data_IF_511954922254
#
_entry.id   IF_511954922254
#
_cell.length_a   1.000
_cell.length_b   1.000
_cell.length_c   1.000
_cell.angle_alpha   90.00
_cell.angle_beta   90.00
_cell.angle_gamma   90.00
#
_symmetry.space_group_name_H-M   'P 1'
#
loop_
_entity.id
_entity.type
_entity.pdbx_description
1 polymer ?
#
# COMPACT_ATOMS: atom_id res chain seq x y z
N UNK A 1 6.86 -37.59 22.52
CA UNK A 1 8.10 -36.13 23.10
C UNK A 1 8.20 -35.40 21.96
N UNK A 2 8.72 -36.36 20.75
CA UNK A 2 8.94 -35.60 19.12
C UNK A 2 7.76 -35.13 18.42
N UNK A 3 6.45 -35.59 18.79
CA UNK A 3 5.08 -35.09 18.18
C UNK A 3 4.79 -33.38 18.46
N UNK A 4 5.07 -33.54 19.90
CA UNK A 4 4.37 -32.28 20.58
C UNK A 4 5.63 -31.33 20.23
N UNK A 5 7.02 -31.36 19.61
CA UNK A 5 7.80 -31.10 19.36
C UNK A 5 7.52 -30.06 17.75
N UNK A 6 6.93 -31.11 16.90
CA UNK A 6 6.67 -30.61 16.07
C UNK A 6 5.66 -29.53 15.86
N UNK A 7 4.65 -29.84 16.60
CA UNK A 7 3.46 -28.77 17.05
C UNK A 7 3.62 -27.41 17.45
N UNK A 8 4.80 -27.62 18.48
CA UNK A 8 5.33 -25.86 19.25
C UNK A 8 6.23 -25.36 17.39
N UNK A 9 6.67 -25.92 16.90
CA UNK A 9 7.35 -25.74 15.73
C UNK A 9 5.92 -24.88 14.58
N UNK A 10 5.28 -25.67 14.45
CA UNK A 10 4.31 -25.23 13.16
C UNK A 10 3.43 -23.99 13.87
N UNK A 11 3.03 -23.96 15.12
CA UNK A 11 2.62 -22.70 15.65
C UNK A 11 3.40 -21.77 15.74
N UNK A 12 4.90 -22.18 16.15
CA UNK A 12 5.71 -20.79 15.86
C UNK A 12 6.21 -19.72 14.96
N UNK A 13 5.92 -21.43 13.61
CA UNK A 13 5.81 -20.51 12.35
C UNK A 13 4.68 -19.85 11.98
N UNK A 14 3.40 -20.40 12.64
CA UNK A 14 2.20 -19.51 12.34
C UNK A 14 2.15 -18.17 12.83
N UNK A 15 2.62 -18.20 14.36
CA UNK A 15 2.93 -16.92 14.69
C UNK A 15 3.97 -15.70 13.89
N UNK A 16 4.59 -16.35 13.62
CA UNK A 16 5.97 -15.65 12.96
C UNK A 16 4.70 -14.73 11.48
N UNK A 17 4.45 -16.14 10.24
CA UNK A 17 3.76 -15.11 9.56
C UNK A 17 2.22 -14.44 9.74
N UNK A 18 1.71 -15.00 11.16
CA UNK A 18 0.59 -13.33 11.48
C UNK A 18 1.26 -12.01 11.73
N UNK A 19 2.63 -12.29 12.46
CA UNK A 19 3.50 -10.77 12.83
C UNK A 19 3.61 -10.42 11.61
N UNK A 20 4.18 -10.90 10.45
CA UNK A 20 4.83 -10.98 9.41
C UNK A 20 3.82 -9.69 8.55
N UNK A 21 2.33 -10.42 8.63
CA UNK A 21 1.32 -9.96 7.65
C UNK A 21 1.02 -8.56 8.39
N UNK A 22 0.70 -8.71 9.58
CA UNK A 22 0.28 -7.51 10.51
C UNK A 22 1.48 -6.29 10.17
N UNK A 23 2.87 -6.93 10.25
CA UNK A 23 3.81 -5.66 10.13
C UNK A 23 3.88 -4.79 8.38
N UNK A 24 3.48 -5.74 7.44
CA UNK A 24 3.52 -5.19 5.67
C UNK A 24 1.96 -4.75 6.09
N UNK A 25 0.77 -5.00 6.45
CA UNK A 25 -0.26 -4.33 6.18
C UNK A 25 -0.38 -3.12 6.84
N UNK A 26 0.75 -2.80 8.17
CA UNK A 26 0.77 -1.71 8.95
C UNK A 26 1.67 -1.01 8.21
N UNK A 27 2.60 -1.21 7.47
CA UNK A 27 4.11 -0.49 6.96
C UNK A 27 3.08 0.23 5.66
N UNK A 28 3.04 -0.36 4.84
CA UNK A 28 1.91 -0.10 3.71
C UNK A 28 0.49 0.68 3.93
N UNK A 29 -0.01 1.11 5.00
CA UNK A 29 -0.85 2.11 5.76
C UNK A 29 -0.14 3.03 5.90
N UNK A 30 1.38 3.05 7.00
CA UNK A 30 2.22 3.82 7.18
C UNK A 30 2.74 4.92 5.79
N UNK A 31 2.97 4.23 4.77
CA UNK A 31 3.19 4.68 3.45
C UNK A 31 2.20 5.42 3.01
N UNK A 32 1.29 4.71 2.76
CA UNK A 32 -0.34 5.85 2.54
C UNK A 32 -0.62 6.97 3.52
N UNK A 33 0.02 7.25 4.90
CA UNK A 33 -0.21 8.39 5.40
C UNK A 33 1.30 9.18 5.12
N UNK A 34 2.30 9.20 4.15
CA UNK A 34 3.16 9.83 3.86
C UNK A 34 2.58 11.34 2.79
N UNK A 35 3.11 12.11 3.53
CA UNK A 35 2.66 13.70 2.25
C UNK A 35 3.72 14.05 2.36
N UNK A 36 3.28 15.73 1.82
CA UNK A 36 4.69 16.69 1.60
C UNK A 36 4.76 17.65 3.08
N UNK A 37 3.83 17.17 4.36
CA UNK A 37 4.19 17.66 5.57
C UNK A 37 5.01 16.29 6.25
N UNK A 38 4.58 15.06 5.91
CA UNK A 38 4.59 14.04 6.60
C UNK A 38 5.58 13.14 5.53
N UNK A 39 6.94 13.36 5.41
CA UNK A 39 7.83 12.58 5.01
C UNK A 39 8.86 11.48 6.10
N UNK A 40 8.38 10.87 7.29
CA UNK A 40 8.51 10.23 8.11
C UNK A 40 8.83 8.65 7.36
N UNK A 41 9.79 8.42 6.63
CA UNK A 41 10.48 7.09 6.26
C UNK A 41 10.36 5.97 7.30
N UNK A 42 11.22 6.65 7.93
CA UNK A 42 11.60 5.58 9.12
C UNK A 42 10.69 4.51 9.66
N UNK A 43 9.53 4.75 9.95
CA UNK A 43 8.32 4.05 10.23
C UNK A 43 7.68 2.95 9.42
N UNK A 44 7.19 2.89 8.35
CA UNK A 44 7.36 2.16 7.46
C UNK A 44 8.43 1.66 6.61
N UNK A 45 9.82 2.05 6.49
CA UNK A 45 10.61 1.16 6.53
C UNK A 45 11.27 0.26 7.27
N UNK A 46 10.64 0.39 8.64
CA UNK A 46 11.22 -0.18 10.04
C UNK A 46 9.98 -1.57 9.81
N UNK A 47 8.74 -1.16 9.46
CA UNK A 47 7.85 -2.28 9.44
C UNK A 47 8.27 -3.62 8.27
N UNK A 48 7.85 -2.63 7.23
CA UNK A 48 8.37 -3.86 5.71
C UNK A 48 9.22 -4.18 5.56
N UNK A 49 10.83 -4.03 6.67
CA UNK A 49 11.93 -4.32 6.62
C UNK A 49 11.60 -5.75 7.11
N UNK A 50 11.41 -5.88 8.57
CA UNK A 50 10.87 -6.74 9.24
C UNK A 50 10.19 -7.79 8.69
N UNK A 51 8.91 -7.28 8.63
CA UNK A 51 7.92 -7.62 7.59
C UNK A 51 8.34 -8.87 6.83
N UNK A 52 8.70 -8.25 5.88
CA UNK A 52 9.45 -9.24 4.21
C UNK A 52 10.11 -9.75 4.91
N UNK A 53 10.88 -9.43 5.58
CA UNK A 53 11.81 -10.84 5.97
C UNK A 53 11.45 -11.91 6.33
N UNK A 54 10.15 -11.62 7.51
CA UNK A 54 9.56 -13.09 8.30
C UNK A 54 9.21 -13.33 7.64
N UNK A 55 8.30 -12.86 6.49
CA UNK A 55 7.12 -13.69 5.74
C UNK A 55 8.07 -14.10 4.44
N UNK A 56 9.17 -13.78 3.84
CA UNK A 56 10.27 -14.80 3.29
C UNK A 56 10.77 -16.14 4.22
N UNK A 57 11.62 -15.84 5.26
CA UNK A 57 11.80 -17.29 5.92
C UNK A 57 10.78 -18.17 6.30
N UNK A 58 9.87 -16.97 6.56
CA UNK A 58 8.39 -18.32 7.02
C UNK A 58 8.13 -18.92 5.91
N UNK A 59 8.53 -18.70 4.72
CA UNK A 59 8.09 -19.05 3.25
C UNK A 59 9.03 -20.36 2.91
N UNK A 60 10.46 -19.90 3.36
CA UNK A 60 11.02 -21.13 3.13
C UNK A 60 10.94 -22.11 4.03
N UNK A 61 11.03 -21.91 5.52
CA UNK A 61 10.46 -22.81 6.36
C UNK A 61 9.88 -24.00 6.00
N UNK A 62 8.27 -23.78 5.71
CA UNK A 62 7.53 -24.32 4.72
C UNK A 62 7.66 -25.23 3.39
N UNK A 63 8.30 -24.26 2.74
CA UNK A 63 8.49 -24.98 1.71
C UNK A 63 9.65 -25.94 1.84
N UNK A 64 10.71 -26.02 2.66
CA UNK A 64 11.98 -26.51 3.18
C UNK A 64 11.40 -28.03 3.82
N UNK A 65 10.29 -27.66 4.72
CA UNK A 65 9.52 -28.67 5.49
C UNK A 65 8.78 -29.88 4.48
N UNK A 66 8.17 -28.95 3.15
CA UNK A 66 7.14 -29.94 2.63
C UNK A 66 8.38 -30.80 1.85
N UNK A 67 9.20 -30.03 1.21
CA UNK A 67 10.43 -30.82 0.63
C UNK A 67 11.40 -32.22 1.52
N UNK A 68 11.48 -31.58 2.81
CA UNK A 68 12.26 -32.60 3.22
C UNK A 68 11.57 -33.31 4.50
N UNK A 69 10.34 -33.25 4.63
CA UNK A 69 10.15 -33.74 5.88
C UNK A 69 10.11 -33.12 6.99
N UNK A 70 11.06 -32.55 7.46
CA UNK A 70 11.86 -31.63 8.85
C UNK A 70 11.73 -30.02 8.39
N UNK A 71 11.58 -28.95 9.68
CA UNK A 71 12.08 -28.17 9.51
C UNK A 71 13.89 -27.76 9.31
N UNK A 72 14.04 -26.43 8.85
CA UNK A 72 15.03 -26.59 8.58
C UNK A 72 15.79 -25.97 10.45
N UNK A 73 17.16 -26.06 10.32
CA UNK A 73 18.09 -25.90 11.37
C UNK A 73 18.26 -24.41 11.68
N UNK A 74 18.87 -23.92 12.96
CA UNK A 74 19.29 -22.62 13.18
C UNK A 74 20.59 -21.89 12.65
N UNK A 75 21.22 -23.20 11.83
CA UNK A 75 22.74 -22.72 11.46
C UNK A 75 22.20 -22.39 9.63
N UNK A 76 21.29 -23.42 8.81
CA UNK A 76 20.44 -23.09 7.88
C UNK A 76 19.63 -21.57 7.63
N UNK A 77 18.63 -21.19 8.57
CA UNK A 77 18.06 -19.46 9.09
C UNK A 77 19.52 -18.80 9.09
N UNK A 78 20.19 -19.02 9.40
CA UNK A 78 21.16 -17.84 9.84
C UNK A 78 22.20 -17.49 8.55
N UNK A 79 22.05 -18.64 7.83
CA UNK A 79 23.05 -18.52 6.76
C UNK A 79 22.38 -17.67 5.42
N UNK A 80 20.73 -17.95 5.49
CA UNK A 80 20.22 -16.74 4.65
C UNK A 80 20.16 -15.63 5.42
N UNK A 81 20.77 -14.68 6.17
CA UNK A 81 20.93 -13.65 6.37
C UNK A 81 19.60 -12.74 6.66
N UNK A 82 19.83 -11.00 6.24
CA UNK A 82 18.65 -10.24 6.10
C UNK A 82 18.36 -9.51 4.86
N UNK A 83 19.24 -9.99 4.28
CA UNK A 83 18.89 -9.41 2.59
C UNK A 83 18.12 -10.21 2.04
N UNK A 84 17.28 -9.35 1.96
CA UNK A 84 15.67 -9.23 1.12
C UNK A 84 15.60 -10.19 -0.52
N UNK A 85 16.66 -9.65 -0.97
CA UNK A 85 16.75 -10.11 -2.46
C UNK A 85 17.69 -11.32 -2.53
N UNK A 86 18.35 -11.73 -1.71
CA UNK A 86 18.75 -12.89 -1.18
C UNK A 86 17.79 -14.21 -1.00
N UNK A 87 17.06 -13.78 0.24
CA UNK A 87 15.80 -14.35 0.37
C UNK A 87 14.90 -14.68 -0.63
N UNK A 88 14.22 -13.97 -1.71
CA UNK A 88 14.01 -14.00 -2.94
C UNK A 88 14.64 -14.61 -3.40
N UNK A 89 15.82 -14.79 -3.96
CA UNK A 89 16.70 -15.43 -4.64
C UNK A 89 16.72 -17.00 -4.15
N UNK A 90 16.92 -17.16 -2.91
CA UNK A 90 17.08 -18.47 -2.36
C UNK A 90 15.09 -19.01 -2.19
N UNK A 91 14.04 -18.04 -2.42
CA UNK A 91 12.93 -18.72 -3.16
C UNK A 91 12.79 -19.00 -4.51
N UNK A 92 13.00 -18.34 -5.02
CA UNK A 92 12.89 -18.11 -6.57
C UNK A 92 14.03 -19.54 -7.20
N UNK A 93 15.09 -20.30 -6.64
CA UNK A 93 15.58 -21.12 -7.02
C UNK A 93 15.46 -22.66 -6.49
N UNK A 94 14.84 -22.74 -5.00
CA UNK A 94 15.08 -23.85 -4.48
C UNK A 94 13.73 -24.21 -4.18
N UNK A 95 12.50 -23.32 -4.20
CA UNK A 95 11.05 -23.45 -3.74
C UNK A 95 9.90 -23.01 -4.52
N UNK A 96 10.49 -21.87 -5.59
CA UNK A 96 9.18 -21.68 -6.06
C UNK A 96 8.86 -22.56 -7.05
N UNK A 97 7.21 -23.00 -7.19
CA UNK A 97 7.01 -23.86 -8.02
C UNK A 97 6.35 -23.43 -9.01
N UNK A 98 6.65 -23.63 -9.87
CA UNK A 98 6.27 -22.75 -11.96
C UNK A 98 4.97 -24.12 -12.27
N UNK A 99 4.00 -23.44 -12.12
CA UNK A 99 2.82 -23.87 -12.93
C UNK A 99 2.61 -23.30 -14.51
N UNK A 100 2.09 -24.05 -14.95
CA UNK A 100 2.02 -23.65 -16.28
C UNK A 100 0.38 -23.10 -16.37
N UNK A 101 0.37 -22.24 -15.62
CA UNK A 101 -0.80 -21.03 -15.62
C UNK A 101 -0.86 -19.57 -15.90
N UNK A 102 -1.13 -18.73 -16.98
CA UNK A 102 -1.08 -17.18 -17.31
C UNK A 102 -0.55 -16.64 -15.86
N UNK A 103 -1.21 -16.81 -14.83
CA UNK A 103 -0.78 -15.85 -13.85
C UNK A 103 0.68 -16.44 -13.01
N UNK A 104 0.77 -17.64 -13.10
CA UNK A 104 1.94 -17.87 -12.63
C UNK A 104 3.09 -17.04 -13.33
N UNK A 105 2.86 -17.19 -14.40
CA UNK A 105 3.85 -16.95 -15.69
C UNK A 105 4.13 -14.98 -15.66
N UNK A 106 3.06 -14.64 -15.41
CA UNK A 106 3.21 -13.25 -14.84
C UNK A 106 3.64 -13.04 -13.56
N UNK A 107 3.39 -13.39 -12.47
CA UNK A 107 4.24 -13.33 -11.61
C UNK A 107 5.83 -13.67 -10.98
N UNK A 108 6.21 -14.94 -12.00
CA UNK A 108 7.36 -15.17 -11.77
C UNK A 108 7.91 -14.23 -12.52
N UNK A 109 7.65 -13.32 -13.71
CA UNK A 109 8.14 -12.49 -14.69
C UNK A 109 8.38 -11.53 -13.79
N UNK A 110 7.48 -10.93 -13.04
CA UNK A 110 7.15 -10.11 -12.16
C UNK A 110 8.90 -9.74 -11.07
N UNK A 111 8.41 -10.99 -10.47
CA UNK A 111 9.98 -11.11 -9.41
C UNK A 111 11.04 -11.44 -9.66
N UNK A 112 11.29 -12.29 -11.20
CA UNK A 112 12.98 -11.66 -11.55
C UNK A 112 12.38 -10.29 -12.32
N UNK A 113 12.32 -9.92 -13.27
CA UNK A 113 12.55 -8.95 -14.30
C UNK A 113 11.80 -7.54 -13.56
N UNK A 114 11.13 -7.30 -13.15
CA UNK A 114 10.69 -6.18 -12.42
C UNK A 114 11.81 -5.21 -11.66
N UNK A 115 12.38 -4.22 -12.44
CA UNK A 115 13.64 -3.30 -11.60
C UNK A 115 13.28 -2.58 -10.69
N UNK A 116 11.97 -2.19 -10.42
CA UNK A 116 11.22 -1.24 -9.93
C UNK A 116 10.85 -1.91 -8.15
N UNK A 117 11.03 -3.47 -8.08
CA UNK A 117 10.60 -3.98 -7.65
C UNK A 117 12.11 -4.44 -6.84
N UNK A 118 13.08 -4.33 -7.57
CA UNK A 118 14.55 -4.73 -7.27
C UNK A 118 14.96 -3.60 -6.64
N UNK A 119 14.72 -2.36 -7.18
CA UNK A 119 15.35 -1.42 -6.17
C UNK A 119 14.46 -1.25 -4.82
N UNK A 120 13.20 -1.11 -4.92
CA UNK A 120 12.49 -0.95 -3.68
C UNK A 120 12.72 -2.08 -2.78
N UNK A 121 13.52 -3.42 -3.24
CA UNK A 121 13.99 -4.36 -2.05
C UNK A 121 14.95 -4.09 -1.95
N UNK A 122 15.68 -3.71 -2.39
CA UNK A 122 16.96 -2.86 -2.44
C UNK A 122 17.05 -2.00 -0.92
N UNK A 123 16.16 -0.97 -1.45
CA UNK A 123 16.44 -0.12 -0.35
C UNK A 123 15.57 -0.45 1.09
N UNK A 124 14.81 -0.94 1.14
CA UNK A 124 14.48 -1.60 2.39
C UNK A 124 15.31 -2.64 3.00
N UNK A 125 15.73 -3.61 2.27
CA UNK A 125 16.81 -4.44 2.93
C UNK A 125 18.16 -3.20 3.41
N UNK A 126 18.85 -2.19 2.61
CA UNK A 126 19.75 -1.43 3.04
C UNK A 126 19.38 -0.88 4.40
N UNK A 127 18.04 -0.41 4.66
CA UNK A 127 17.37 0.30 5.76
C UNK A 127 17.29 -1.04 6.97
N UNK A 128 17.44 -2.22 7.18
CA UNK A 128 16.72 -3.03 7.98
C UNK A 128 18.81 -3.65 8.42
N UNK A 129 19.37 -3.49 7.39
CA UNK A 129 20.70 -4.22 7.93
C UNK A 129 21.48 -2.80 8.37
N UNK A 130 21.78 -1.71 8.39
CA UNK A 130 22.59 -0.94 8.79
C UNK A 130 22.18 1.13 8.79
N UNK A 131 21.28 1.61 7.99
CA UNK A 131 20.80 2.64 7.50
C UNK A 131 20.11 3.21 8.69
N UNK A 132 19.14 2.31 9.48
CA UNK A 132 18.47 2.36 10.77
C UNK A 132 19.54 3.39 11.77
N UNK A 133 20.54 3.89 11.54
CA UNK A 133 21.46 4.71 12.52
C UNK A 133 22.25 5.50 11.89
N UNK A 134 21.86 5.68 10.22
CA UNK A 134 22.80 6.87 9.70
C UNK A 134 23.12 7.63 9.56
N UNK A 135 22.41 8.50 10.28
CA UNK A 135 22.94 9.76 10.89
C UNK A 135 23.97 9.64 12.08
N UNK A 136 24.20 8.74 13.17
CA UNK A 136 25.14 8.94 14.21
C UNK A 136 25.89 8.13 13.92
N UNK A 137 26.22 7.16 12.54
CA UNK A 137 27.48 7.06 11.71
C UNK A 137 28.09 8.34 10.98
N UNK A 138 27.32 9.23 10.59
CA UNK A 138 27.92 10.16 10.56
C UNK A 138 28.55 11.29 11.65
N UNK A 139 27.44 11.15 12.27
CA UNK A 139 28.13 11.92 14.02
C UNK A 139 29.15 11.44 14.31
N UNK A 140 29.55 10.58 14.60
CA UNK A 140 30.82 9.47 14.78
C UNK A 140 31.99 9.28 14.01
N UNK A 141 31.83 10.42 12.51
CA UNK A 141 32.95 9.97 11.41
C UNK A 141 33.43 8.33 11.18
N UNK A 142 32.26 7.12 11.57
CA UNK A 142 32.26 5.83 11.01
C UNK A 142 32.69 5.97 9.76
N UNK A 143 34.07 5.39 9.73
CA UNK A 143 34.69 4.94 7.98
C UNK A 143 34.04 4.61 7.10
N UNK A 144 32.81 3.52 7.49
CA UNK A 144 32.15 2.95 6.40
C UNK A 144 30.74 3.36 6.78
N UNK A 145 30.17 4.53 6.14
CA UNK A 145 29.18 5.24 6.37
C UNK A 145 27.99 4.76 5.52
N UNK A 146 27.16 3.78 5.52
CA UNK A 146 25.81 3.17 5.53
C UNK A 146 25.15 4.05 3.97
N UNK A 147 24.35 3.15 3.21
CA UNK A 147 23.84 3.84 2.34
C UNK A 147 22.72 4.86 3.02
N UNK A 148 22.24 5.86 2.51
CA UNK A 148 21.43 6.90 3.17
C UNK A 148 20.04 6.35 1.60
N UNK A 149 19.32 5.41 2.68
CA UNK A 149 17.92 4.39 2.18
C UNK A 149 16.74 5.93 2.05
N UNK A 150 17.35 7.29 2.95
CA UNK A 150 16.00 8.27 2.38
C UNK A 150 16.26 8.29 1.15
N UNK A 151 17.51 9.35 0.97
CA UNK A 151 17.91 9.47 -0.62
C UNK A 151 17.89 8.60 -1.29
N UNK A 152 17.89 7.60 -1.52
CA UNK A 152 17.59 6.21 -2.42
C UNK A 152 16.35 6.28 -2.62
N UNK A 153 15.16 6.36 -1.69
CA UNK A 153 13.78 5.93 -1.99
C UNK A 153 13.26 7.52 -2.61
N UNK A 154 14.31 8.76 -2.23
CA UNK A 154 13.32 9.96 -3.02
C UNK A 154 13.80 10.30 -4.44
N UNK A 155 14.88 9.08 -4.86
CA UNK A 155 16.00 9.13 -5.92
C UNK A 155 14.80 7.88 -6.90
N UNK A 156 14.00 7.20 -6.52
CA UNK A 156 13.30 6.31 -6.76
C UNK A 156 12.10 7.11 -7.24
N UNK A 157 11.26 7.82 -6.01
CA UNK A 157 9.93 8.62 -6.29
C UNK A 157 10.38 9.43 -7.56
N UNK A 158 11.36 10.18 -7.47
CA UNK A 158 11.77 11.19 -8.34
C UNK A 158 11.87 10.88 -9.88
N UNK A 159 12.28 9.69 -10.10
CA UNK A 159 12.06 8.99 -11.51
C UNK A 159 10.73 9.48 -12.49
N UNK A 160 9.77 8.62 -11.48
CA UNK A 160 8.52 8.98 -12.10
C UNK A 160 8.02 10.12 -12.21
N UNK A 161 8.36 11.09 -11.49
CA UNK A 161 7.85 12.35 -11.12
C UNK A 161 8.32 13.05 -12.56
N UNK A 162 9.66 12.71 -12.52
CA UNK A 162 10.42 13.43 -14.21
C UNK A 162 10.32 12.79 -15.53
N UNK A 163 9.11 11.50 -15.29
CA UNK A 163 8.91 11.16 -16.67
C UNK A 163 7.73 11.63 -16.80
N UNK A 164 6.52 11.89 -16.00
CA UNK A 164 5.57 12.43 -16.01
C UNK A 164 5.14 13.95 -15.95
N UNK A 165 5.34 14.64 -17.10
CA UNK A 165 5.00 15.93 -17.14
C UNK A 165 3.83 16.71 -17.06
N UNK A 166 2.88 15.74 -16.41
CA UNK A 166 1.64 16.07 -15.93
C UNK A 166 1.86 16.45 -14.18
N UNK A 167 2.04 15.22 -14.24
CA UNK A 167 2.33 14.94 -12.46
C UNK A 167 3.54 15.98 -11.88
N UNK A 168 4.27 16.32 -12.78
CA UNK A 168 5.43 17.34 -12.50
C UNK A 168 4.17 18.65 -12.48
N UNK A 169 3.56 18.74 -13.57
CA UNK A 169 2.87 20.12 -13.40
C UNK A 169 1.81 20.30 -12.27
N UNK A 170 1.48 19.16 -11.38
CA UNK A 170 0.74 19.48 -10.53
C UNK A 170 1.23 19.50 -8.89
N UNK A 171 2.56 19.09 -9.37
CA UNK A 171 3.38 19.99 -7.70
C UNK A 171 3.36 20.67 -7.84
N UNK A 172 3.33 21.89 -8.63
CA UNK A 172 3.21 23.32 -8.98
C UNK A 172 1.73 23.98 -8.36
N UNK A 173 1.09 23.20 -8.46
CA UNK A 173 -0.45 23.37 -8.39
C UNK A 173 -0.79 22.94 -6.65
N UNK A 174 -1.42 24.20 -5.91
CA UNK A 174 -1.28 24.12 -4.57
C UNK A 174 -2.88 23.27 -4.57
N UNK A 175 -3.59 23.30 -5.15
CA UNK A 175 -4.54 22.34 -5.05
C UNK A 175 -4.39 20.88 -5.26
N UNK A 176 -3.94 20.57 -6.03
CA UNK A 176 -3.22 19.31 -6.89
C UNK A 176 -1.93 18.57 -6.20
N UNK A 177 -1.20 19.47 -5.41
CA UNK A 177 -0.24 18.75 -4.99
C UNK A 177 -0.15 17.50 -4.46
N UNK A 178 -1.09 17.23 -3.27
CA UNK A 178 -1.25 16.53 -2.81
C UNK A 178 -1.61 14.70 -3.69
N UNK A 179 -2.02 15.42 -4.83
CA UNK A 179 -2.20 13.93 -5.61
C UNK A 179 -0.85 13.21 -6.43
N UNK A 180 0.43 14.05 -6.47
CA UNK A 180 1.26 13.71 -6.52
C UNK A 180 1.82 12.85 -5.98
N UNK A 181 1.67 12.76 -4.43
CA UNK A 181 2.21 12.17 -3.20
C UNK A 181 1.41 10.67 -3.38
N UNK A 182 0.28 10.99 -3.53
CA UNK A 182 -0.64 9.64 -3.65
C UNK A 182 -0.31 8.80 -4.72
N UNK A 183 0.09 9.73 -5.82
CA UNK A 183 0.10 8.90 -7.04
C UNK A 183 1.41 7.82 -7.01
N UNK A 184 2.54 8.90 -6.67
CA UNK A 184 3.54 8.11 -6.10
C UNK A 184 3.46 6.63 -5.50
N UNK A 185 2.75 6.98 -4.03
CA UNK A 185 2.13 6.43 -3.18
C UNK A 185 2.18 5.03 -3.67
N UNK A 186 0.97 4.96 -4.85
CA UNK A 186 0.30 4.24 -5.38
C UNK A 186 1.11 2.96 -5.95
N UNK A 187 2.29 3.72 -6.61
CA UNK A 187 2.87 2.77 -7.50
C UNK A 187 4.23 1.93 -6.86
N UNK A 188 4.30 2.47 -6.09
CA UNK A 188 5.19 1.69 -4.71
C UNK A 188 4.09 0.01 -4.37
N UNK A 189 2.98 1.24 -3.66
CA UNK A 189 1.85 0.10 -3.20
C UNK A 189 1.90 -1.01 -3.99
N UNK A 190 1.38 -0.53 -5.30
CA UNK A 190 1.20 -1.50 -6.81
C UNK A 190 2.02 -2.94 -6.37
N UNK A 191 3.65 -1.96 -6.66
CA UNK A 191 4.62 -3.16 -6.59
C UNK A 191 4.89 -3.95 -5.54
N UNK A 192 4.50 -3.82 -4.18
CA UNK A 192 4.86 -4.26 -2.53
C UNK A 192 3.28 -5.74 -2.88
N UNK A 193 2.26 -5.26 -3.20
CA UNK A 193 0.92 -6.05 -3.35
C UNK A 193 1.33 -7.08 -4.06
N UNK A 194 1.89 -6.78 -5.54
CA UNK A 194 2.35 -7.92 -6.57
C UNK A 194 3.50 -8.93 -6.13
N UNK A 195 4.24 -8.40 -5.59
CA UNK A 195 5.10 -9.49 -4.72
C UNK A 195 4.53 -10.10 -3.97
N UNK A 196 4.04 -9.31 -2.68
CA UNK A 196 3.28 -9.99 -1.55
C UNK A 196 2.48 -11.25 -2.21
N UNK A 197 1.27 -10.73 -3.21
CA UNK A 197 0.80 -11.77 -3.90
C UNK A 197 1.16 -12.63 -4.61
N UNK A 198 2.13 -12.41 -5.53
CA UNK A 198 3.15 -13.59 -6.20
C UNK A 198 3.57 -14.98 -5.31
N UNK A 199 4.25 -14.09 -4.08
CA UNK A 199 4.26 -15.43 -3.73
C UNK A 199 2.92 -15.89 -2.41
N UNK A 200 2.13 -15.09 -2.21
CA UNK A 200 1.25 -15.86 -1.35
C UNK A 200 -0.05 -16.69 -2.49
N UNK A 201 0.19 -16.52 -3.52
CA UNK A 201 -0.34 -17.97 -4.02
C UNK A 201 0.25 -19.04 -4.05
N UNK A 202 1.55 -19.20 -3.95
CA UNK A 202 1.85 -20.56 -3.79
C UNK A 202 1.97 -21.58 -2.66
N UNK A 203 0.93 -20.67 -1.53
CA UNK A 203 0.73 -20.49 -0.31
C UNK A 203 -0.92 -21.44 -0.51
N UNK A 204 -1.90 -20.84 -1.44
CA UNK A 204 -3.20 -20.66 -1.73
C UNK A 204 -3.65 -22.14 -2.26
N UNK A 205 -2.79 -22.21 -3.43
CA UNK A 205 -2.63 -23.20 -4.43
C UNK A 205 -1.73 -24.31 -4.61
N UNK A 206 -1.42 -24.63 -3.15
CA UNK A 206 -1.54 -26.10 -2.70
C UNK A 206 0.05 -26.27 -3.22
N UNK A 207 1.47 -25.35 -3.67
CA UNK A 207 2.50 -25.29 -4.18
C UNK A 207 3.37 -25.75 -3.20
N UNK A 208 3.21 -25.25 -1.59
CA UNK A 208 4.04 -25.49 -0.33
C UNK A 208 3.38 -26.86 0.39
N UNK A 209 2.46 -27.59 0.28
CA UNK A 209 1.81 -28.53 0.67
C UNK A 209 0.32 -28.26 1.60
N UNK A 210 -0.42 -28.92 1.94
CA UNK A 210 -1.54 -28.77 2.40
C UNK A 210 -1.15 -28.28 4.01
N UNK A 211 -0.48 -28.38 4.80
CA UNK A 211 -0.08 -27.72 6.00
C UNK A 211 -0.19 -26.02 5.69
N UNK A 212 0.74 -25.94 4.27
CA UNK A 212 1.18 -24.11 4.01
C UNK A 212 -0.29 -23.69 3.86
N UNK A 213 -1.05 -24.26 3.19
CA UNK A 213 -2.38 -23.82 2.99
C UNK A 213 -3.39 -23.32 3.74
N UNK A 214 -3.48 -24.50 4.81
CA UNK A 214 -4.10 -23.30 6.68
C UNK A 214 -3.55 -22.97 6.95
N UNK A 215 -2.13 -22.38 6.86
CA UNK A 215 -1.61 -21.50 7.90
C UNK A 215 -1.48 -20.28 7.12
N UNK A 216 -1.87 -20.17 5.67
CA UNK A 216 -1.71 -18.93 4.68
C UNK A 216 -3.21 -18.39 5.33
N UNK A 217 -4.21 -19.03 5.79
CA UNK A 217 -5.91 -18.49 5.58
C UNK A 217 -5.74 -17.58 6.57
N UNK A 218 -5.13 -16.98 7.39
CA UNK A 218 -5.12 -16.52 8.98
C UNK A 218 -4.66 -15.05 8.09
N UNK A 219 -3.33 -15.20 7.28
CA UNK A 219 -2.43 -13.93 7.01
C UNK A 219 -2.46 -13.37 5.96
N UNK A 220 -2.19 -14.30 4.71
CA UNK A 220 -2.07 -14.25 3.28
C UNK A 220 -2.65 -14.35 2.07
N UNK A 221 -4.00 -14.86 2.45
CA UNK A 221 -4.99 -15.56 2.10
C UNK A 221 -5.77 -14.29 1.41
N UNK A 222 -6.25 -13.11 1.68
CA UNK A 222 -6.38 -11.66 0.98
C UNK A 222 -4.99 -11.26 -0.02
N UNK A 223 -4.04 -11.15 0.00
CA UNK A 223 -3.03 -11.04 -0.74
C UNK A 223 -3.36 -11.48 -1.67
N UNK A 224 -2.83 -13.18 -1.77
CA UNK A 224 -3.14 -13.86 -3.31
C UNK A 224 -4.16 -14.48 -4.01
N UNK A 225 -5.23 -13.35 -3.42
CA UNK A 225 -6.30 -13.24 -3.99
C UNK A 225 -6.42 -11.80 -4.70
N UNK A 226 -5.24 -11.18 -4.67
CA UNK A 226 -5.39 -9.72 -5.26
C UNK A 226 -4.74 -10.21 -6.48
N UNK A 227 -5.11 -9.48 -8.26
CA UNK A 227 -5.16 -9.60 -9.57
C UNK A 227 -5.00 -8.07 -10.28
N UNK A 228 -4.60 -7.96 -11.03
CA UNK A 228 -4.44 -6.71 -11.56
C UNK A 228 -6.00 -5.44 -11.63
N UNK A 229 -6.48 -5.90 -11.63
CA UNK A 229 -7.84 -4.69 -11.15
C UNK A 229 -7.81 -4.48 -9.84
N UNK A 230 -6.99 -4.98 -8.91
CA UNK A 230 -7.19 -4.67 -7.58
C UNK A 230 -6.11 -4.05 -6.67
N UNK A 231 -4.74 -4.21 -7.33
CA UNK A 231 -3.87 -3.25 -7.04
C UNK A 231 -3.85 -2.10 -6.98
N UNK A 232 -3.36 -1.68 -6.05
CA UNK A 232 -3.51 -0.04 -5.17
C UNK A 232 -4.79 0.25 -4.71
N UNK A 233 -5.85 -0.44 -4.23
CA UNK A 233 -7.04 -0.27 -4.28
C UNK A 233 -7.09 -0.23 -3.11
N UNK A 234 -6.46 -0.63 -2.03
CA UNK A 234 -6.74 -1.12 -1.00
C UNK A 234 -6.54 -0.13 0.04
N UNK A 235 -6.81 0.55 0.90
CA UNK A 235 -6.94 1.65 2.00
C UNK A 235 -6.29 1.04 3.44
N UNK A 236 -5.20 0.82 3.68
CA UNK A 236 -4.40 0.34 4.57
C UNK A 236 -4.05 0.82 5.67
N UNK A 237 -4.10 2.61 5.67
CA UNK A 237 -4.54 3.19 6.67
C UNK A 237 -5.48 3.42 7.69
N UNK A 238 -6.70 2.07 7.59
CA UNK A 238 -7.68 1.78 8.57
C UNK A 238 -7.03 1.87 9.86
N UNK A 239 -5.88 0.67 9.05
CA UNK A 239 -5.14 0.20 10.80
C UNK A 239 -4.72 0.73 11.46
N UNK A 240 -3.97 2.08 10.79
CA UNK A 240 -3.07 2.56 11.58
C UNK A 240 -3.75 3.80 12.70
N UNK A 241 -2.37 3.66 14.14
CA UNK A 241 -3.28 4.94 14.96
C UNK A 241 -3.41 6.07 14.36
N UNK A 242 -2.46 7.03 13.40
CA UNK A 242 -2.46 7.96 13.07
C UNK A 242 -3.73 8.18 12.60
N UNK A 243 -4.40 7.73 11.34
CA UNK A 243 -5.21 7.52 10.67
C UNK A 243 -6.61 7.22 11.61
N UNK A 244 -6.38 6.33 12.70
CA UNK A 244 -7.61 6.55 13.64
C UNK A 244 -7.92 7.62 14.77
N UNK A 245 -6.51 8.01 15.11
CA UNK A 245 -6.76 9.19 15.87
C UNK A 245 -7.04 10.33 15.16
N UNK A 246 -6.36 10.79 13.97
CA UNK A 246 -6.65 11.85 12.75
C UNK A 246 -8.33 11.93 12.97
N UNK A 247 -8.61 13.94 13.63
CA UNK A 247 -9.74 13.88 13.71
C UNK A 247 -10.64 14.60 12.46
N UNK A 248 -11.22 13.78 11.88
CA UNK A 248 -11.80 13.89 10.50
C UNK A 248 -13.09 15.12 10.75
N UNK A 249 -12.39 15.85 9.39
CA UNK A 249 -13.11 16.81 9.53
C UNK A 249 -14.77 16.94 8.38
N UNK A 250 -15.82 16.05 8.44
CA UNK A 250 -16.70 15.95 7.70
C UNK A 250 -18.09 16.53 8.34
N UNK A 251 -18.70 16.72 7.48
CA UNK A 251 -20.26 17.32 7.65
C UNK A 251 -21.35 15.94 7.14
N UNK A 252 -22.41 15.98 8.26
CA UNK A 252 -23.14 14.75 8.26
C UNK A 252 -24.39 15.29 7.89
N UNK A 253 -24.76 15.13 6.49
CA UNK A 253 -26.09 15.60 5.75
C UNK A 253 -27.30 15.94 6.52
N UNK A 254 -27.74 16.72 6.60
CA UNK A 254 -29.45 17.12 7.49
C UNK A 254 -30.74 17.42 5.94
N UNK A 255 -31.82 17.21 6.68
CA UNK A 255 -32.95 17.74 6.33
C UNK A 255 -33.11 18.81 5.33
N UNK A 256 -31.94 19.51 6.46
CA UNK A 256 -32.10 21.15 5.63
C UNK A 256 -30.83 21.39 4.89
N UNK A 257 -29.94 20.69 4.54
CA UNK A 257 -29.24 20.79 3.44
C UNK A 257 -29.57 20.16 2.29
N UNK A 258 -30.00 18.67 2.64
CA UNK A 258 -30.95 18.02 1.20
C UNK A 258 -32.13 19.35 0.59
N UNK A 259 -32.57 19.82 1.33
CA UNK A 259 -33.95 21.45 1.53
C UNK A 259 -33.18 22.22 0.35
N UNK A 260 -32.18 22.94 0.97
CA UNK A 260 -30.70 23.65 -0.01
C UNK A 260 -30.68 23.11 -0.98
N UNK A 261 -29.99 21.85 -1.22
CA UNK A 261 -29.71 21.62 -2.79
C UNK A 261 -30.79 21.50 -3.61
N UNK A 262 -31.82 21.01 -3.10
CA UNK A 262 -32.98 21.24 -4.13
C UNK A 262 -33.77 22.53 -4.47
N UNK A 263 -33.38 23.53 -3.56
CA UNK A 263 -34.54 24.70 -3.96
C UNK A 263 -33.57 26.05 -3.76
N UNK A 264 -32.68 25.76 -3.55
CA UNK A 264 -31.51 27.05 -3.49
C UNK A 264 -31.15 26.95 -4.60
N UNK A 265 -31.09 27.85 -5.74
CA UNK A 265 -30.77 28.37 -7.00
C UNK A 265 -29.29 28.41 -6.72
N UNK A 266 -28.71 28.81 -6.04
CA UNK A 266 -26.81 28.76 -5.71
C UNK A 266 -26.47 27.76 -6.12
N UNK A 267 -27.21 26.35 -5.52
CA UNK A 267 -26.88 24.80 -5.54
C UNK A 267 -26.86 24.45 -6.56
N UNK A 268 -25.99 23.78 -7.03
CA UNK A 268 -26.75 22.89 -8.49
C UNK A 268 -26.15 21.88 -7.83
N UNK A 269 -26.20 20.45 -8.27
CA UNK A 269 -25.96 19.16 -7.85
C UNK A 269 -26.09 17.73 -8.91
N UNK A 270 -25.32 17.48 -9.18
CA UNK A 270 -25.60 15.73 -10.20
C UNK A 270 -25.48 14.68 -9.32
N UNK A 271 -26.03 13.62 -9.67
CA UNK A 271 -26.11 12.58 -8.90
C UNK A 271 -24.99 11.71 -9.96
N UNK A 272 -23.91 11.08 -10.04
CA UNK A 272 -22.85 10.33 -10.63
C UNK A 272 -22.92 8.85 -10.58
N UNK A 273 -23.08 7.79 -10.77
CA UNK A 273 -22.76 6.62 -11.34
C UNK A 273 -21.48 6.00 -11.56
N UNK A 274 -20.91 5.24 -11.16
CA UNK A 274 -19.66 4.45 -11.44
C UNK A 274 -19.76 3.81 -12.72
N UNK A 275 -21.06 3.04 -13.11
CA UNK A 275 -21.21 2.51 -14.57
C UNK A 275 -21.48 3.34 -15.30
N UNK A 276 -21.65 4.95 -14.77
CA UNK A 276 -22.13 5.70 -16.42
C UNK A 276 -21.01 6.95 -16.24
N UNK A 277 -19.82 6.55 -15.42
CA UNK A 277 -18.62 7.66 -15.44
C UNK A 277 -17.54 7.07 -16.31
N UNK A 278 -17.33 8.19 -17.50
CA UNK A 278 -15.93 7.66 -18.12
C UNK A 278 -14.88 7.86 -17.82
N UNK A 279 -13.62 7.13 -17.05
CA UNK A 279 -12.84 7.48 -16.81
C UNK A 279 -12.34 6.91 -15.59
N UNK A 280 -11.38 6.87 -14.72
CA UNK A 280 -11.08 6.10 -13.85
C UNK A 280 -11.72 6.65 -12.63
N UNK A 281 -12.39 5.59 -12.27
CA UNK A 281 -13.38 6.03 -11.10
C UNK A 281 -12.60 6.14 -9.66
N UNK A 282 -12.63 7.17 -8.65
CA UNK A 282 -12.28 7.50 -7.77
C UNK A 282 -12.12 6.97 -6.32
N UNK A 283 -13.51 6.47 -6.04
CA UNK A 283 -14.15 6.60 -4.81
C UNK A 283 -14.54 4.98 -4.48
N UNK A 284 -14.64 4.70 -3.45
CA UNK A 284 -14.66 3.07 -2.81
C UNK A 284 -16.47 2.75 -3.46
N UNK A 285 -17.06 3.46 -3.30
CA UNK A 285 -18.81 3.72 -3.82
C UNK A 285 -18.93 3.81 -5.00
N UNK A 286 -20.58 2.90 -5.12
CA UNK A 286 -20.83 3.02 -6.80
C UNK A 286 -21.24 4.34 -6.84
N UNK A 287 -21.66 5.14 -6.01
CA UNK A 287 -22.44 6.28 -6.67
C UNK A 287 -21.63 7.49 -5.92
N UNK A 288 -22.05 8.95 -6.82
CA UNK A 288 -21.62 10.16 -5.40
C UNK A 288 -22.42 11.26 -5.91
N UNK A 289 -22.98 12.23 -5.17
CA UNK A 289 -23.72 13.47 -5.41
C UNK A 289 -22.54 14.73 -5.81
N UNK A 290 -21.88 15.45 -6.77
CA UNK A 290 -21.14 16.09 -6.80
C UNK A 290 -22.20 17.40 -6.77
N UNK A 291 -21.57 18.23 -6.16
CA UNK A 291 -22.30 19.58 -5.79
C UNK A 291 -21.04 20.86 -5.90
N UNK A 292 -21.91 21.50 -6.73
CA UNK A 292 -21.26 23.44 -7.05
C UNK A 292 -21.99 24.37 -6.10
N UNK A 293 -21.63 24.57 -4.95
CA UNK A 293 -22.65 26.59 -4.31
C UNK A 293 -21.67 27.51 -4.61
N UNK A 294 -22.24 28.30 -4.91
CA UNK A 294 -21.94 29.67 -5.21
C UNK A 294 -20.88 29.53 -6.62
N UNK A 295 -21.48 28.78 -7.32
CA UNK A 295 -20.07 28.52 -8.36
C UNK A 295 -18.98 28.21 -8.55
N UNK A 296 -18.49 28.56 -7.26
CA UNK A 296 -16.92 27.77 -6.93
C UNK A 296 -16.42 26.85 -5.66
N UNK A 297 -17.44 26.35 -4.30
CA UNK A 297 -17.26 25.64 -4.13
C UNK A 297 -17.39 24.45 -4.22
N UNK A 298 -16.65 23.24 -4.71
CA UNK A 298 -17.70 22.18 -5.01
C UNK A 298 -17.00 21.34 -4.38
N UNK A 299 -18.31 20.61 -3.68
CA UNK A 299 -18.50 19.43 -2.92
C UNK A 299 -18.70 18.01 -3.51
N UNK A 300 -18.39 16.80 -2.71
CA UNK A 300 -19.22 15.73 -2.88
C UNK A 300 -19.92 15.02 -1.73
N UNK A 301 -20.85 14.12 -1.91
CA UNK A 301 -21.68 13.89 -0.91
C UNK A 301 -20.97 12.17 -1.23
N UNK A 302 -20.81 11.73 0.15
CA UNK A 302 -20.65 10.06 -0.47
C UNK A 302 -21.29 9.44 0.99
N UNK A 303 -22.21 8.45 1.12
CA UNK A 303 -22.81 7.75 1.55
C UNK A 303 -23.52 8.60 3.06
N UNK A 304 -23.74 10.13 2.53
CA UNK A 304 -24.77 11.01 3.17
C UNK A 304 -23.72 12.22 4.02
N UNK A 305 -22.39 12.16 3.70
CA UNK A 305 -21.12 12.81 4.32
C UNK A 305 -20.80 13.90 3.31
N UNK A 306 -20.64 15.05 3.55
CA UNK A 306 -20.01 16.16 2.71
C UNK A 306 -18.57 16.24 2.79
N UNK A 307 -17.70 16.13 1.67
CA UNK A 307 -16.65 16.37 1.59
C UNK A 307 -16.10 17.65 0.62
N UNK A 308 -15.40 18.41 0.95
CA UNK A 308 -14.67 18.91 -0.33
C UNK A 308 -14.11 18.53 -1.26
N UNK A 309 -14.24 18.78 -2.56
CA UNK A 309 -13.31 18.94 -3.47
C UNK A 309 -12.55 19.33 -3.96
N UNK A 310 -12.42 21.00 -3.60
CA UNK A 310 -11.26 21.69 -4.16
C UNK A 310 -10.61 22.49 -3.03
N UNK A 311 -9.74 23.66 -3.01
CA UNK A 311 -9.09 24.08 -1.58
C UNK A 311 -10.22 24.97 -0.97
N UNK A 312 -10.83 25.54 -1.77
CA UNK A 312 -12.03 26.95 -1.43
C UNK A 312 -13.38 26.13 -0.54
N UNK A 313 -13.74 25.06 -0.77
CA UNK A 313 -14.75 24.36 -0.16
C UNK A 313 -14.15 23.76 0.93
N UNK A 314 -12.59 23.86 0.91
CA UNK A 314 -12.17 22.67 2.62
C UNK A 314 -12.28 24.27 3.04
N UNK A 315 -11.48 25.40 3.03
CA UNK A 315 -11.39 26.58 3.83
C UNK A 315 -12.94 26.70 4.31
N UNK A 316 -13.41 27.19 3.05
CA UNK A 316 -15.19 27.64 3.36
C UNK A 316 -15.78 26.95 4.62
N UNK A 317 -15.86 25.70 4.20
CA UNK A 317 -16.51 24.99 5.40
C UNK A 317 -16.39 23.61 6.33
N UNK A 318 -14.60 23.79 6.32
CA UNK A 318 -14.35 23.37 6.90
C UNK A 318 -13.88 22.10 6.52
N UNK A 319 -14.25 21.25 5.76
CA UNK A 319 -14.56 19.66 5.08
C UNK A 319 -13.30 19.30 4.68
N UNK A 320 -12.96 17.93 5.24
CA UNK A 320 -11.88 17.14 4.75
C UNK A 320 -11.85 16.81 3.03
N UNK A 321 -11.14 16.60 3.06
CA UNK A 321 -10.70 16.09 1.04
C UNK A 321 -11.33 14.33 1.14
N UNK A 322 -11.84 14.08 0.16
CA UNK A 322 -12.26 12.45 -0.16
C UNK A 322 -10.72 11.59 0.40
N UNK A 323 -9.68 11.67 -0.40
CA UNK A 323 -8.77 11.17 -0.30
C UNK A 323 -7.97 10.99 1.17
N UNK A 324 -7.82 11.88 2.24
CA UNK A 324 -7.54 12.05 3.33
C UNK A 324 -8.71 11.45 4.27
N UNK A 325 -9.70 11.86 4.20
CA UNK A 325 -11.43 10.83 4.78
C UNK A 325 -11.14 9.73 4.75
N UNK A 326 -10.45 8.94 4.57
CA UNK A 326 -10.63 7.33 3.50
C UNK A 326 -11.72 7.29 2.57
N UNK A 327 -12.11 8.29 1.81
CA UNK A 327 -13.43 7.61 1.00
C UNK A 327 -12.78 8.02 -0.67
N UNK A 328 -11.59 8.02 -0.93
CA UNK A 328 -11.30 7.96 -2.37
C UNK A 328 -10.07 7.22 -1.99
N UNK A 329 -9.48 6.57 -3.15
CA UNK A 329 -8.33 5.77 -3.69
C UNK A 329 -7.27 6.30 -3.64
N UNK A 330 -6.18 6.23 -3.34
CA UNK A 330 -5.12 6.74 -3.02
C UNK A 330 -4.17 6.42 -4.36
N UNK A 331 -4.06 7.77 -5.36
CA UNK A 331 -3.26 7.58 -6.76
C UNK A 331 -4.44 7.98 -7.91
N UNK A 332 -5.87 8.03 -7.80
CA UNK A 332 -7.00 8.11 -8.43
C UNK A 332 -7.04 9.70 -8.02
N UNK A 333 -7.27 10.72 -8.85
CA UNK A 333 -7.91 11.54 -9.26
C UNK A 333 -9.02 11.74 -8.56
N UNK A 334 -9.48 13.33 -7.62
CA UNK A 334 -10.70 13.55 -8.14
C UNK A 334 -11.12 14.78 -9.29
N UNK A 335 -10.00 15.56 -9.64
CA UNK A 335 -10.01 16.19 -10.48
C UNK A 335 -11.08 16.29 -11.60
N UNK A 336 -11.50 15.36 -12.15
CA UNK A 336 -12.60 15.49 -12.92
C UNK A 336 -13.77 15.74 -12.64
N UNK A 337 -14.05 15.32 -11.25
CA UNK A 337 -15.30 15.36 -10.42
C UNK A 337 -15.60 17.27 -9.85
N UNK A 338 -14.29 18.11 -9.80
CA UNK A 338 -14.48 19.50 -9.73
C UNK A 338 -14.44 19.78 -10.84
N UNK A 339 -13.85 19.51 -11.99
CA UNK A 339 -14.25 19.81 -13.49
C UNK A 339 -15.84 19.88 -13.91
N UNK A 340 -16.70 18.78 -13.36
CA UNK A 340 -17.98 18.29 -13.11
C UNK A 340 -19.04 19.49 -12.14
N UNK A 341 -18.43 19.43 -11.40
CA UNK A 341 -18.88 20.58 -10.43
C UNK A 341 -18.96 21.75 -11.01
N UNK A 342 -17.80 22.53 -11.43
CA UNK A 342 -17.77 23.96 -11.74
C UNK A 342 -18.91 24.24 -13.02
N UNK A 343 -19.05 23.10 -13.80
CA UNK A 343 -19.56 22.96 -15.55
C UNK A 343 -21.71 23.08 -14.82
N UNK A 344 -21.94 22.71 -13.58
CA UNK A 344 -23.16 22.42 -13.60
C UNK A 344 -23.62 24.28 -13.66
#
# INVERSE_FOLDING_TARGET
MEDNTEIIKYFALLEELETSSKLIILGLGELQNLNAVNDFYFLPFQLLSQGFERFMKSYICIAYKNIHDKYPNHNYIKNLGHNLESLLKEILENYYVDFQRSQYKADIKFLKENDDLKELLFIISEFGKKSRYYNFDLITDNKNIPLNTKELWENFENKYLFEDEKLLNKLMDLEQNHEVFDKLNSIIIIAFEKFISALSRQFIFDCLGDKAKGMAVSSFYDFGRLYEKDFGNKDYRQITTRFKQTPKKIHKRTFIDDFNRKYNSKFKSLKIHKSDFTGEWPFYVDEVIVECREKHWCIVTIEGFDYALNGSAKGRYKLENPHDAGMAIIGKSTGDFIKIALEL
#
